data_IF_385349731304
#
_entry.id   IF_385349731304
#
_cell.length_a   1.000
_cell.length_b   1.000
_cell.length_c   1.000
_cell.angle_alpha   90.00
_cell.angle_beta   90.00
_cell.angle_gamma   90.00
#
_symmetry.space_group_name_H-M   'P 1'
#
loop_
_entity.id
_entity.type
_entity.pdbx_description
1 polymer ?
#
# COMPACT_ATOMS: atom_id res chain seq x y z
N UNK A 1 9.96 -19.87 32.36
CA UNK A 1 9.53 -19.44 30.68
C UNK A 1 8.32 -18.95 30.52
N UNK A 2 8.79 -17.42 29.47
CA UNK A 2 7.25 -16.74 28.86
C UNK A 2 7.33 -17.08 27.30
N UNK A 3 6.49 -17.73 27.39
CA UNK A 3 6.50 -18.43 25.37
C UNK A 3 6.32 -16.99 24.49
N UNK A 4 7.44 -17.15 23.55
CA UNK A 4 7.10 -16.13 22.61
C UNK A 4 6.45 -16.36 21.85
N UNK A 5 4.81 -15.52 22.13
CA UNK A 5 4.14 -15.13 21.46
C UNK A 5 4.69 -14.49 20.32
N UNK A 6 4.08 -15.72 18.93
CA UNK A 6 4.47 -14.76 17.69
C UNK A 6 3.43 -13.58 17.57
N UNK A 7 4.44 -12.41 17.53
CA UNK A 7 3.06 -10.89 17.02
C UNK A 7 2.46 -11.11 16.06
N UNK A 8 1.38 -11.38 15.85
CA UNK A 8 0.66 -11.27 14.47
C UNK A 8 0.24 -10.30 14.50
N UNK A 9 0.48 -9.71 13.13
CA UNK A 9 0.07 -8.80 12.37
C UNK A 9 -1.28 -8.45 11.94
N UNK A 10 -2.00 -7.47 11.22
CA UNK A 10 -3.11 -7.71 11.17
C UNK A 10 -3.29 -7.60 9.82
N UNK A 11 -2.08 -7.83 8.98
CA UNK A 11 -1.96 -7.96 7.21
C UNK A 11 -1.27 -9.66 7.48
N UNK A 12 -1.28 -10.63 8.28
CA UNK A 12 -1.06 -12.04 8.48
C UNK A 12 -2.77 -12.77 8.49
N UNK A 13 -3.90 -11.67 8.77
CA UNK A 13 -4.70 -12.29 8.93
C UNK A 13 -5.27 -12.07 6.76
N UNK A 14 -6.41 -13.47 6.58
CA UNK A 14 -6.91 -13.69 5.26
C UNK A 14 -7.96 -12.43 5.13
N UNK A 15 -8.92 -12.03 5.77
CA UNK A 15 -9.96 -11.25 5.99
C UNK A 15 -9.80 -9.69 5.99
N UNK A 16 -8.70 -9.56 6.52
CA UNK A 16 -8.36 -8.32 6.89
C UNK A 16 -7.71 -7.89 5.53
N UNK A 17 -6.24 -8.86 5.07
CA UNK A 17 -5.89 -8.18 3.69
C UNK A 17 -7.07 -8.10 2.32
N UNK A 18 -8.33 -8.78 2.55
CA UNK A 18 -9.13 -8.94 1.30
C UNK A 18 -10.15 -7.36 1.73
N UNK A 19 -10.45 -7.31 2.58
CA UNK A 19 -11.28 -5.84 3.37
C UNK A 19 -10.35 -4.76 2.91
N UNK A 20 -8.66 -4.37 3.35
CA UNK A 20 -7.87 -3.63 2.64
C UNK A 20 -8.09 -3.44 1.07
N UNK A 21 -7.60 -4.67 0.40
CA UNK A 21 -7.36 -4.90 -1.05
C UNK A 21 -9.33 -4.32 -1.64
N UNK A 22 -9.91 -4.67 -1.12
CA UNK A 22 -11.35 -4.25 -1.14
C UNK A 22 -11.65 -2.65 -1.45
N UNK A 23 -11.17 -1.97 0.12
CA UNK A 23 -10.60 -0.45 -0.80
C UNK A 23 -9.67 0.11 -1.48
N UNK A 24 -9.07 -0.44 -1.55
CA UNK A 24 -7.78 -0.22 -2.62
C UNK A 24 -8.39 0.01 -3.84
N UNK A 25 -9.09 -1.32 -4.49
CA UNK A 25 -9.91 -1.95 -5.71
C UNK A 25 -10.95 -0.45 -5.47
N UNK A 26 -11.59 0.11 -4.80
CA UNK A 26 -12.43 0.99 -4.61
C UNK A 26 -12.16 2.52 -4.77
N UNK A 27 -10.88 2.26 -4.44
CA UNK A 27 -9.88 3.79 -4.48
C UNK A 27 -9.31 3.82 -6.38
N UNK A 28 -9.17 2.68 -6.87
CA UNK A 28 -8.68 2.31 -8.39
C UNK A 28 -10.25 3.21 -9.22
N UNK A 29 -11.24 2.24 -8.81
CA UNK A 29 -12.36 2.14 -9.47
C UNK A 29 -13.13 3.54 -9.85
N UNK A 30 -12.83 4.50 -8.58
CA UNK A 30 -12.38 6.20 -8.61
C UNK A 30 -12.33 7.20 -9.40
N UNK A 31 -10.65 6.19 -9.93
CA UNK A 31 -10.04 6.88 -11.13
C UNK A 31 -9.77 6.46 -12.40
N UNK A 32 -10.22 5.35 -12.47
CA UNK A 32 -10.78 4.38 -13.67
C UNK A 32 -11.73 3.01 -13.39
N UNK A 33 -12.81 3.54 -14.15
CA UNK A 33 -13.51 1.87 -13.78
C UNK A 33 -13.13 0.84 -14.98
N UNK A 34 -12.37 0.61 -15.29
CA UNK A 34 -11.76 -0.51 -16.33
C UNK A 34 -11.15 -1.11 -14.91
N UNK A 35 -10.34 -1.21 -14.50
CA UNK A 35 -9.26 -1.37 -13.09
C UNK A 35 -8.11 -1.12 -13.20
N UNK A 36 -7.33 -1.95 -12.83
CA UNK A 36 -5.99 -1.89 -13.28
C UNK A 36 -5.21 -3.74 -13.36
N UNK A 37 -3.68 -3.67 -13.88
CA UNK A 37 -3.27 -4.83 -13.85
C UNK A 37 -3.10 -5.16 -12.86
N UNK A 38 -2.41 -6.93 -12.33
CA UNK A 38 -1.78 -7.30 -11.16
C UNK A 38 -0.65 -6.70 -10.86
N UNK A 39 -0.10 -6.05 -11.58
CA UNK A 39 1.28 -5.40 -11.39
C UNK A 39 1.28 -4.15 -10.82
N UNK A 40 0.29 -2.85 -11.32
CA UNK A 40 0.05 -1.92 -10.47
C UNK A 40 -1.16 -2.07 -8.80
N UNK A 41 -1.64 -3.06 -9.43
CA UNK A 41 -2.80 -3.68 -7.82
C UNK A 41 -1.42 -3.47 -6.52
N UNK A 42 -0.32 -4.18 -7.14
CA UNK A 42 0.41 -5.26 -6.30
C UNK A 42 1.35 -3.51 -5.42
N UNK A 43 1.95 -2.87 -6.70
CA UNK A 43 2.19 -1.43 -6.44
C UNK A 43 1.47 -0.55 -5.34
N UNK A 44 0.29 -0.25 -5.67
CA UNK A 44 -0.63 0.77 -5.13
C UNK A 44 -0.98 0.59 -4.17
N UNK A 45 -1.17 -1.40 -3.90
CA UNK A 45 -1.69 -1.71 -2.57
C UNK A 45 -0.53 -1.94 -1.25
N UNK A 46 0.85 -1.39 -1.30
CA UNK A 46 2.22 -1.52 -0.91
C UNK A 46 2.54 -0.18 -1.00
N UNK A 47 2.35 0.26 -1.43
CA UNK A 47 2.65 2.34 -1.33
C UNK A 47 1.31 3.21 -0.57
N UNK A 48 0.13 2.44 -1.21
CA UNK A 48 -1.59 3.01 0.13
C UNK A 48 -0.75 2.57 1.33
N UNK A 49 -0.37 1.52 1.85
CA UNK A 49 0.24 1.10 3.11
C UNK A 49 1.45 2.21 3.65
N UNK A 50 2.21 2.26 2.73
CA UNK A 50 3.27 3.59 2.96
C UNK A 50 3.17 4.60 1.88
N UNK A 51 2.50 5.92 2.41
CA UNK A 51 1.95 6.57 1.54
C UNK A 51 3.03 7.71 1.62
N UNK A 52 3.79 8.18 2.48
CA UNK A 52 5.04 9.08 2.32
C UNK A 52 6.27 7.78 1.94
N UNK A 53 6.45 7.58 0.92
CA UNK A 53 7.25 6.80 0.33
C UNK A 53 6.77 7.72 -1.05
N UNK A 54 5.76 8.18 -1.26
CA UNK A 54 5.08 8.58 -2.32
C UNK A 54 4.84 10.11 -2.35
N UNK A 55 4.21 10.18 -1.36
CA UNK A 55 3.55 11.13 -0.93
C UNK A 55 4.78 12.55 -0.27
N UNK A 56 5.12 13.42 -0.81
CA UNK A 56 5.75 14.42 -0.08
C UNK A 56 5.77 14.67 1.09
N UNK A 57 6.35 14.95 2.35
CA UNK A 57 6.34 15.36 3.27
C UNK A 57 5.31 16.54 3.79
N UNK A 58 5.27 17.45 2.88
CA UNK A 58 4.53 19.19 2.78
C UNK A 58 3.25 19.19 1.84
N UNK A 59 2.76 19.92 2.49
CA UNK A 59 1.08 20.13 1.40
C UNK A 59 0.08 19.36 2.02
N UNK A 60 -0.92 19.88 1.27
CA UNK A 60 -2.33 19.34 1.49
C UNK A 60 -2.64 18.14 1.36
N UNK A 61 -2.31 16.61 0.40
CA UNK A 61 -1.93 15.29 0.44
C UNK A 61 -1.34 15.13 1.88
N UNK A 62 0.22 15.44 2.05
CA UNK A 62 1.02 15.19 3.21
C UNK A 62 -0.39 15.65 4.49
N UNK A 63 -1.22 16.92 4.14
CA UNK A 63 -1.61 17.16 5.56
C UNK A 63 -2.93 16.42 6.40
N UNK A 64 -3.30 15.60 5.08
CA UNK A 64 -4.44 14.41 5.11
C UNK A 64 -3.80 13.53 5.38
N UNK A 65 -2.85 12.91 4.83
CA UNK A 65 -2.47 11.47 5.80
C UNK A 65 -2.09 11.62 7.16
N UNK A 66 -1.46 12.42 7.54
CA UNK A 66 -1.41 12.82 8.72
C UNK A 66 -2.54 12.89 9.51
N UNK A 67 -3.72 13.69 9.81
CA UNK A 67 -4.68 13.56 9.59
C UNK A 67 -5.19 12.44 10.13
N UNK A 68 -5.69 11.25 8.72
CA UNK A 68 -5.52 10.15 8.63
C UNK A 68 -4.63 9.13 9.65
N UNK A 69 -3.73 9.43 10.32
CA UNK A 69 -2.72 9.06 11.23
C UNK A 69 -1.87 8.15 10.52
N UNK A 70 -1.11 8.32 9.66
CA UNK A 70 0.39 8.32 8.95
C UNK A 70 1.34 9.44 9.36
N UNK A 71 2.25 8.45 9.78
CA UNK A 71 3.83 9.38 10.28
C UNK A 71 4.42 9.01 9.55
N UNK A 72 5.61 10.27 8.97
CA UNK A 72 6.57 9.68 8.05
C UNK A 72 7.77 9.76 8.59
N UNK A 73 8.26 10.01 9.96
CA UNK A 73 8.68 9.35 10.58
C UNK A 73 8.91 7.41 11.39
N UNK A 74 8.16 6.84 10.84
CA UNK A 74 7.71 5.68 11.22
C UNK A 74 8.16 5.03 10.21
N UNK A 75 8.69 5.46 8.90
CA UNK A 75 9.31 4.99 7.88
C UNK A 75 11.22 4.77 8.69
N UNK A 76 11.23 4.04 9.37
CA UNK A 76 12.44 2.99 9.35
C UNK A 76 12.28 1.43 9.38
N UNK A 77 11.98 0.88 8.31
CA UNK A 77 11.41 -0.58 8.52
C UNK A 77 12.25 -1.00 7.62
N UNK A 78 13.83 -1.15 8.09
CA UNK A 78 14.65 -1.85 7.22
C UNK A 78 14.08 -3.30 6.48
N UNK A 79 13.06 -3.75 5.84
CA UNK A 79 12.68 -4.39 5.05
C UNK A 79 11.75 -4.28 4.18
N UNK A 80 11.21 -2.99 3.75
CA UNK A 80 10.45 -2.63 2.81
C UNK A 80 10.58 -3.19 1.49
N UNK A 81 11.36 -3.43 0.84
CA UNK A 81 11.94 -4.41 -0.66
C UNK A 81 11.32 -5.91 0.06
N UNK A 82 11.83 -6.74 0.88
CA UNK A 82 11.30 -7.82 1.43
C UNK A 82 9.62 -8.22 1.52
N UNK A 83 9.46 -7.16 2.65
CA UNK A 83 7.61 -7.31 2.40
C UNK A 83 7.03 -6.96 0.95
N UNK A 84 7.63 -5.73 -0.11
CA UNK A 84 6.79 -5.92 -1.12
C UNK A 84 7.32 -6.98 -1.84
N UNK A 85 8.22 -7.94 -1.90
CA UNK A 85 7.83 -9.32 -2.52
C UNK A 85 6.72 -9.82 -1.68
N UNK A 86 6.85 -10.16 -0.69
CA UNK A 86 6.25 -11.36 -0.30
C UNK A 86 4.43 -10.80 -0.40
N UNK A 87 4.19 -9.77 -0.11
CA UNK A 87 2.75 -8.78 -0.28
C UNK A 87 2.43 -8.98 -1.99
N UNK A 88 3.63 -8.70 -2.79
CA UNK A 88 3.28 -8.97 -4.66
C UNK A 88 2.78 -10.56 -4.57
N UNK A 89 3.64 -11.07 -4.17
CA UNK A 89 3.59 -12.89 -4.29
C UNK A 89 2.41 -13.43 -3.66
N UNK A 90 1.61 -12.62 -2.48
CA UNK A 90 0.08 -13.19 -1.99
C UNK A 90 -1.05 -12.31 -2.84
N UNK A 91 -0.98 -10.96 -3.18
CA UNK A 91 -1.68 -10.24 -3.97
C UNK A 91 -2.70 -11.05 -4.80
N UNK A 92 -2.28 -12.54 -5.88
CA UNK A 92 -2.43 -12.66 -6.89
C UNK A 92 -3.45 -13.67 -5.93
N UNK A 93 -3.57 -14.29 -4.78
CA UNK A 93 -4.15 -15.35 -4.53
C UNK A 93 -5.36 -14.81 -3.53
N UNK A 94 -5.20 -13.46 -3.14
CA UNK A 94 -6.29 -12.31 -2.40
C UNK A 94 -6.97 -12.17 -3.61
N UNK A 95 -6.52 -11.51 -4.62
CA UNK A 95 -7.23 -11.21 -5.95
C UNK A 95 -8.35 -12.18 -6.29
N UNK A 96 -7.96 -13.41 -6.34
CA UNK A 96 -8.65 -14.47 -6.47
C UNK A 96 -9.46 -14.78 -5.64
N UNK A 97 -9.46 -15.19 -4.22
CA UNK A 97 -10.30 -15.13 -3.55
C UNK A 97 -11.41 -14.15 -3.63
N UNK A 98 -11.16 -12.46 -4.09
CA UNK A 98 -12.04 -11.58 -3.91
C UNK A 98 -12.72 -12.28 -5.42
N UNK A 99 -12.62 -12.73 -6.20
CA UNK A 99 -12.88 -12.65 -7.78
C UNK A 99 -14.05 -14.28 -7.32
N UNK A 100 -13.66 -15.00 -6.63
CA UNK A 100 -14.58 -16.72 -6.22
C UNK A 100 -15.56 -15.26 -5.19
N UNK A 101 -15.41 -14.54 -4.58
CA UNK A 101 -16.18 -14.15 -3.71
C UNK A 101 -17.33 -12.72 -4.52
N UNK A 102 -16.87 -12.63 -5.72
CA UNK A 102 -17.88 -12.33 -6.33
C UNK A 102 -17.98 -10.47 -6.21
N UNK A 103 -16.67 -9.79 -5.43
CA UNK A 103 -16.30 -8.83 -4.93
C UNK A 103 -15.72 -8.06 -6.12
N UNK A 104 -14.32 -8.91 -7.16
CA UNK A 104 -14.06 -8.34 -8.17
C UNK A 104 -14.41 -9.07 -9.16
N UNK A 105 -13.92 -8.24 -10.41
CA UNK A 105 -13.83 -8.91 -11.69
C UNK A 105 -13.02 -8.49 -12.47
N UNK A 106 -11.98 -9.79 -13.72
CA UNK A 106 -11.45 -10.22 -14.04
C UNK A 106 -12.01 -9.39 -15.86
N UNK A 107 -10.81 -9.07 -16.37
CA UNK A 107 -11.31 -8.68 -17.97
C UNK A 107 -10.02 -8.51 -18.53
N UNK A 108 -10.01 -9.45 -19.66
CA UNK A 108 -8.86 -9.25 -20.72
C UNK A 108 -9.08 -8.06 -21.76
N UNK A 109 -8.27 -7.38 -21.11
CA UNK A 109 -7.87 -5.80 -22.12
C UNK A 109 -6.63 -5.80 -22.72
N UNK A 110 -6.26 -5.88 -24.37
CA UNK A 110 -5.45 -6.06 -24.98
C UNK A 110 -3.92 -6.76 -24.59
N UNK A 111 -4.76 -8.26 -24.49
CA UNK A 111 -3.92 -9.28 -23.75
C UNK A 111 -3.44 -9.11 -22.33
N UNK A 112 -3.83 -8.64 -21.87
CA UNK A 112 -3.47 -8.08 -20.39
C UNK A 112 -4.99 -8.38 -19.13
N UNK A 113 -4.57 -9.15 -18.32
CA UNK A 113 -5.39 -8.90 -16.99
C UNK A 113 -5.68 -7.75 -16.27
N UNK A 114 -6.85 -7.28 -16.43
CA UNK A 114 -7.00 -6.09 -15.68
C UNK A 114 -8.39 -6.73 -14.55
N UNK A 115 -8.21 -6.25 -13.32
CA UNK A 115 -9.09 -6.44 -12.31
C UNK A 115 -9.67 -5.23 -11.72
N UNK A 116 -10.66 -5.32 -11.68
CA UNK A 116 -11.67 -4.30 -11.53
C UNK A 116 -12.65 -4.59 -10.04
N UNK A 117 -13.54 -3.81 -9.25
CA UNK A 117 -14.46 -3.87 -8.13
C UNK A 117 -15.60 -4.15 -8.80
N UNK A 118 -16.89 -4.83 -8.42
CA UNK A 118 -17.85 -4.78 -9.04
C UNK A 118 -18.90 -4.13 -7.74
N UNK A 119 -19.92 -3.97 -8.12
CA UNK A 119 -21.06 -3.25 -7.20
C UNK A 119 -21.05 -4.01 -5.82
N UNK A 120 -21.27 -5.24 -6.16
CA UNK A 120 -21.02 -5.89 -4.28
C UNK A 120 -19.80 -5.80 -3.81
N UNK A 121 -18.84 -5.45 -4.70
CA UNK A 121 -17.74 -5.59 -3.99
C UNK A 121 -17.45 -3.93 -3.28
N UNK A 122 -18.16 -2.57 -3.91
CA UNK A 122 -18.60 -1.60 -3.59
C UNK A 122 -19.04 -1.24 -2.41
N UNK A 123 -19.99 -1.77 -2.36
CA UNK A 123 -21.43 -2.31 -1.24
C UNK A 123 -20.96 -3.00 -0.01
N UNK A 124 -19.90 -3.72 -0.11
CA UNK A 124 -19.09 -4.19 1.08
C UNK A 124 -18.05 -3.53 1.24
N UNK A 125 -17.44 -3.14 0.90
CA UNK A 125 -16.22 -2.15 1.27
C UNK A 125 -17.08 -0.58 2.22
N UNK A 126 -18.24 -0.27 1.63
CA UNK A 126 -19.15 1.06 2.34
C UNK A 126 -19.38 0.50 3.29
N UNK A 127 -19.52 -0.69 3.96
CA UNK A 127 -19.93 -1.29 5.05
C UNK A 127 -18.67 -0.77 6.69
N UNK A 128 -17.42 -1.00 5.56
CA UNK A 128 -16.20 -1.04 7.18
C UNK A 128 -16.51 0.54 7.26
N UNK A 129 -16.19 0.53 8.68
CA UNK A 129 -16.65 1.30 9.25
C UNK A 129 -15.15 2.01 10.49
N UNK A 130 -14.74 0.89 10.61
CA UNK A 130 -13.53 1.19 11.39
C UNK A 130 -12.12 1.92 10.60
N UNK A 131 -12.36 3.23 11.50
CA UNK A 131 -10.71 4.02 11.34
C UNK A 131 -9.46 4.10 10.90
N UNK A 132 -9.20 2.67 11.24
CA UNK A 132 -8.28 2.11 9.55
C UNK A 132 -8.60 2.15 8.46
N UNK A 133 -9.76 1.73 8.14
CA UNK A 133 -10.29 1.43 6.88
C UNK A 133 -11.07 2.94 6.58
N UNK A 134 -11.20 4.04 7.02
CA UNK A 134 -11.36 5.10 6.48
C UNK A 134 -9.90 5.98 6.26
N UNK A 135 -8.67 5.80 6.77
CA UNK A 135 -7.15 5.96 7.50
C UNK A 135 -6.89 5.74 5.34
N UNK A 136 -6.81 4.20 5.75
CA UNK A 136 -6.40 3.45 4.86
C UNK A 136 -7.00 4.15 3.14
N UNK A 137 -8.36 4.13 3.33
CA UNK A 137 -8.88 4.65 1.96
C UNK A 137 -8.61 5.99 1.40
N UNK A 138 -8.48 6.97 2.61
CA UNK A 138 -7.59 8.45 2.01
C UNK A 138 -6.51 8.09 1.56
N UNK A 139 -5.38 7.15 2.51
CA UNK A 139 -4.27 7.40 1.43
C UNK A 139 -4.24 6.19 0.15
N UNK A 140 -5.22 5.26 -0.31
CA UNK A 140 -5.35 4.68 -1.36
C UNK A 140 -5.84 5.58 -2.80
N UNK A 141 -6.77 6.71 -2.16
CA UNK A 141 -7.26 7.01 -3.01
C UNK A 141 -6.12 8.49 -3.64
N UNK A 142 -4.96 8.85 -2.70
CA UNK A 142 -4.17 9.88 -3.47
C UNK A 142 -2.84 9.21 -3.78
N UNK A 143 -2.75 8.21 -3.49
CA UNK A 143 -1.68 7.19 -4.03
C UNK A 143 -1.66 6.63 -5.66
N UNK A 144 -3.04 6.08 -5.42
CA UNK A 144 -3.61 5.50 -6.49
C UNK A 144 -3.82 6.86 -7.80
N UNK A 145 -4.11 7.98 -7.22
CA UNK A 145 -4.06 9.30 -7.88
C UNK A 145 -2.89 9.90 -8.84
N UNK A 146 -1.94 9.92 -8.00
CA UNK A 146 -0.93 10.34 -8.16
C UNK A 146 -0.11 8.90 -9.33
N UNK A 147 -0.02 8.02 -9.02
CA UNK A 147 0.63 7.22 -9.30
C UNK A 147 -0.17 6.58 -10.76
N UNK A 148 -1.01 6.54 -11.14
CA UNK A 148 -2.07 6.08 -12.35
C UNK A 148 -1.51 7.19 -13.47
N UNK A 149 -0.67 8.26 -13.21
CA UNK A 149 -0.09 9.03 -14.03
C UNK A 149 1.20 8.36 -14.83
N UNK A 150 1.54 7.68 -14.32
CA UNK A 150 2.43 6.64 -14.47
C UNK A 150 2.94 5.83 -15.14
N UNK A 151 3.43 5.65 -16.46
CA UNK A 151 3.32 4.20 -17.03
C UNK A 151 3.88 2.62 -16.52
N UNK A 152 3.76 2.23 -16.69
CA UNK A 152 4.20 0.80 -16.15
C UNK A 152 5.90 0.43 -15.80
N UNK A 153 6.40 0.87 -16.64
CA UNK A 153 7.84 1.10 -17.10
C UNK A 153 8.27 2.06 -15.42
N UNK A 154 7.97 3.21 -15.82
CA UNK A 154 8.41 4.50 -14.89
C UNK A 154 7.58 3.94 -13.55
N UNK A 155 6.49 3.62 -12.99
CA UNK A 155 6.31 3.17 -11.98
C UNK A 155 7.13 1.82 -11.20
N UNK A 156 7.41 1.39 -12.35
CA UNK A 156 9.01 0.16 -11.65
C UNK A 156 9.65 0.96 -11.29
N UNK A 157 10.41 1.71 -12.16
CA UNK A 157 11.65 2.69 -11.81
C UNK A 157 12.04 3.46 -10.57
N UNK A 158 10.47 4.10 -10.75
CA UNK A 158 10.38 4.85 -9.23
C UNK A 158 10.42 3.96 -8.16
N UNK A 159 9.53 3.08 -7.76
CA UNK A 159 9.27 2.16 -6.86
C UNK A 159 11.03 1.99 -6.13
N UNK A 160 11.76 1.24 -7.41
CA UNK A 160 12.58 0.57 -7.06
C UNK A 160 13.40 1.69 -6.69
N UNK A 161 13.10 2.99 -6.76
CA UNK A 161 13.98 4.23 -6.51
C UNK A 161 13.82 4.36 -4.82
N UNK A 162 12.61 4.41 -4.66
CA UNK A 162 11.52 4.59 -3.15
C UNK A 162 12.28 3.19 -2.49
N UNK A 163 12.50 2.13 -3.06
CA UNK A 163 12.58 1.08 -1.90
C UNK A 163 14.39 0.85 -1.89
N UNK A 164 14.90 1.91 -2.26
CA UNK A 164 16.66 1.86 -2.28
C UNK A 164 17.27 2.30 -0.92
N UNK A 165 17.49 1.97 -0.16
CA UNK A 165 18.29 2.65 0.99
C UNK A 165 18.73 3.58 0.57
N UNK A 166 19.82 3.53 -0.38
CA UNK A 166 20.30 4.71 -0.65
C UNK A 166 20.03 5.72 -1.59
N UNK A 167 18.25 5.78 -1.45
CA UNK A 167 17.80 6.25 -2.62
C UNK A 167 17.44 7.73 -2.06
N UNK A 168 18.48 8.95 -2.64
CA UNK A 168 18.76 10.43 -2.19
C UNK A 168 17.43 11.32 -2.59
N UNK A 169 16.82 10.37 -3.41
CA UNK A 169 16.36 11.69 -4.82
C UNK A 169 14.66 11.33 -4.20
N UNK A 170 13.78 10.10 -3.35
CA UNK A 170 12.99 10.14 -2.98
C UNK A 170 11.94 10.51 -2.21
N UNK A 171 10.80 11.29 -2.02
CA UNK A 171 10.34 12.02 -0.87
C UNK A 171 10.16 11.29 0.54
N UNK A 172 10.41 10.02 0.49
CA UNK A 172 10.69 9.13 2.12
C UNK A 172 12.41 9.40 2.21
N UNK A 173 13.27 9.90 1.40
CA UNK A 173 15.04 10.32 1.38
C UNK A 173 14.99 11.92 1.62
N UNK A 174 13.91 12.81 1.23
CA UNK A 174 13.64 14.11 1.50
C UNK A 174 13.28 14.18 2.98
N UNK A 175 12.70 13.41 3.22
CA UNK A 175 12.22 13.26 4.83
C UNK A 175 13.24 13.05 5.75
N UNK A 176 14.30 11.71 5.49
CA UNK A 176 15.39 11.49 6.28
C UNK A 176 16.23 13.04 6.20
N UNK A 177 16.79 13.45 5.15
CA UNK A 177 17.99 14.45 4.89
C UNK A 177 16.95 15.80 5.84
N UNK A 178 15.58 15.76 5.79
CA UNK A 178 15.20 16.89 6.66
C UNK A 178 15.21 16.57 8.47
N UNK A 179 15.04 15.26 8.53
CA UNK A 179 14.41 14.75 10.27
C UNK A 179 15.62 14.70 10.99
N UNK A 180 16.83 14.08 10.06
CA UNK A 180 18.12 13.50 10.77
C UNK A 180 18.02 11.81 10.49
N UNK A 181 18.97 11.03 10.31
CA UNK A 181 19.24 9.75 10.66
C UNK A 181 18.18 9.59 12.21
N UNK A 182 16.91 9.14 11.90
CA UNK A 182 16.05 8.54 13.46
C UNK A 182 16.73 8.15 14.52
N UNK A 183 16.37 8.23 15.59
CA UNK A 183 16.98 7.53 16.78
C UNK A 183 18.02 5.91 16.49
N UNK A 184 19.31 5.51 16.67
CA UNK A 184 19.67 4.41 16.81
C UNK A 184 18.88 3.85 17.82
N UNK A 185 18.49 2.56 17.90
CA UNK A 185 18.00 1.71 18.69
C UNK A 185 19.37 1.34 18.99
N UNK A 186 20.08 1.74 20.09
CA UNK A 186 21.38 0.74 20.97
C UNK A 186 20.97 -0.54 21.26
N UNK A 187 20.92 -1.32 20.39
CA UNK A 187 20.84 -2.66 20.24
C UNK A 187 22.29 -2.87 21.45
N UNK A 188 21.92 -2.43 22.81
CA UNK A 188 23.09 -3.12 23.67
C UNK A 188 22.36 -4.66 24.32
N UNK A 189 23.09 -5.61 23.32
CA UNK A 189 23.21 -6.70 24.24
C UNK A 189 25.18 -6.84 24.63
N UNK A 190 25.32 -6.52 25.51
CA UNK A 190 26.64 -7.32 26.03
C UNK A 190 25.76 -8.28 26.69
N UNK A 191 26.75 -9.20 26.55
CA UNK A 191 27.26 -10.44 27.08
C UNK A 191 28.25 -11.24 26.56
#
# INVERSE_FOLDING_TARGET
MHADRPVVMPEDEVPFRLAQLLLLLDAVAAQDANGATLERIAYYDFLSANPFLVVPPEGRDASLLRLAGFDPQVLAYASSSQRFTSRRERIQHDLALLVAYGCCRIRNRDGSLTYSITEAGQDLGGRFTATYATSFTTAAGIVVRQLRKLSDKRLREQTALWLSPDGSDGPAAALMSVLGPGPVLETSWEG
#
